data_IF_275712854361
#
_entry.id   IF_275712854361
#
_cell.length_a   1.000
_cell.length_b   1.000
_cell.length_c   1.000
_cell.angle_alpha   90.00
_cell.angle_beta   90.00
_cell.angle_gamma   90.00
#
_symmetry.space_group_name_H-M   'P 1'
#
loop_
_entity.id
_entity.type
_entity.pdbx_description
1 polymer ?
#
# COMPACT_ATOMS: atom_id res chain seq x y z
N UNK A 1 -6.00 -4.98 5.89
CA UNK A 1 -6.69 -5.70 7.15
C UNK A 1 -6.61 -5.45 8.71
N UNK A 2 -5.21 -4.76 9.31
CA UNK A 2 -4.94 -4.90 10.54
C UNK A 2 -5.44 -3.56 11.07
N UNK A 3 -5.62 -2.89 10.01
CA UNK A 3 -6.36 -1.86 10.62
C UNK A 3 -7.78 -1.65 10.71
N UNK A 4 -8.80 -2.37 9.83
CA UNK A 4 -9.83 -2.68 10.49
C UNK A 4 -10.02 -4.05 11.38
N UNK A 5 -9.06 -4.83 11.61
CA UNK A 5 -8.99 -5.69 12.78
C UNK A 5 -8.50 -4.68 14.37
N UNK A 6 -7.84 -3.79 14.40
CA UNK A 6 -7.80 -2.92 15.49
C UNK A 6 -9.05 -2.50 15.72
N UNK A 7 -10.00 -1.69 14.73
CA UNK A 7 -11.46 -0.95 14.95
C UNK A 7 -12.01 -1.85 15.30
N UNK A 8 -12.47 -3.32 15.03
CA UNK A 8 -12.85 -4.14 15.51
C UNK A 8 -13.00 -4.81 16.83
N UNK A 9 -11.70 -4.70 17.10
CA UNK A 9 -11.55 -5.38 18.57
C UNK A 9 -11.48 -4.20 19.65
N UNK A 10 -11.13 -2.76 19.12
CA UNK A 10 -11.76 -1.48 20.06
C UNK A 10 -12.62 -1.62 20.21
N UNK A 11 -13.75 -1.67 19.27
CA UNK A 11 -15.41 -1.65 19.15
C UNK A 11 -15.74 -2.98 20.46
N UNK A 12 -15.23 -4.05 20.39
CA UNK A 12 -15.46 -4.85 21.07
C UNK A 12 -15.13 -4.78 22.43
N UNK A 13 -14.21 -4.08 22.80
CA UNK A 13 -13.25 -3.88 24.09
C UNK A 13 -14.16 -2.48 24.75
N UNK A 14 -14.57 -1.82 23.99
CA UNK A 14 -14.93 -0.24 24.02
C UNK A 14 -16.46 0.03 23.38
N UNK A 15 -18.02 -0.94 23.55
CA UNK A 15 -18.86 -0.74 22.78
C UNK A 15 -19.58 0.47 22.85
N UNK A 16 -19.03 1.75 24.09
CA UNK A 16 -19.50 2.76 24.14
C UNK A 16 -19.21 4.00 22.77
N UNK A 17 -17.61 3.53 22.33
CA UNK A 17 -17.07 4.72 21.38
C UNK A 17 -17.43 4.33 20.17
N UNK A 18 -17.20 5.86 19.37
CA UNK A 18 -17.60 5.63 18.30
C UNK A 18 -15.88 5.54 17.59
N UNK A 19 -16.12 4.73 16.37
CA UNK A 19 -15.17 4.69 15.82
C UNK A 19 -15.20 4.38 14.71
N UNK A 20 -14.17 5.23 13.92
CA UNK A 20 -14.67 5.89 12.30
C UNK A 20 -13.23 4.76 11.62
N UNK A 21 -13.56 3.97 10.61
CA UNK A 21 -12.43 3.51 9.60
C UNK A 21 -12.81 3.83 8.40
N UNK A 22 -11.78 4.80 7.39
CA UNK A 22 -12.19 5.44 6.26
C UNK A 22 -10.70 5.53 5.31
N UNK A 23 -10.58 5.33 4.13
CA UNK A 23 -9.76 5.36 3.21
C UNK A 23 -9.86 6.71 3.08
N UNK A 24 -8.09 7.54 2.96
CA UNK A 24 -7.78 8.69 2.79
C UNK A 24 -8.07 9.39 1.42
N UNK A 25 -8.94 8.24 0.58
CA UNK A 25 -9.38 8.27 -1.08
C UNK A 25 -10.74 9.05 -0.79
N UNK A 26 -11.29 8.15 0.21
CA UNK A 26 -12.74 8.51 0.41
C UNK A 26 -12.76 9.72 1.40
N UNK A 27 -11.99 9.77 2.25
CA UNK A 27 -12.04 11.05 3.17
C UNK A 27 -11.96 12.21 2.16
N UNK A 28 -11.29 12.48 0.92
CA UNK A 28 -10.80 13.17 -0.03
C UNK A 28 -12.39 13.29 -0.95
N UNK A 29 -13.11 12.44 -1.19
CA UNK A 29 -14.02 12.44 -2.03
C UNK A 29 -15.16 13.28 -0.81
N UNK A 30 -15.25 12.48 0.06
CA UNK A 30 -16.29 13.18 1.12
C UNK A 30 -15.99 14.91 1.39
N UNK A 31 -14.78 15.24 1.14
CA UNK A 31 -14.19 16.68 1.47
C UNK A 31 -14.85 17.03 -0.05
N UNK A 32 -14.51 16.90 -0.94
CA UNK A 32 -14.47 17.53 -2.07
C UNK A 32 -16.25 17.70 -1.84
N UNK A 33 -17.16 16.19 -2.26
CA UNK A 33 -18.52 16.75 -1.95
C UNK A 33 -19.05 17.85 -0.86
N UNK A 34 -18.23 18.02 0.11
CA UNK A 34 -18.64 19.00 1.30
C UNK A 34 -18.90 19.91 0.75
N UNK A 35 -17.73 20.21 -0.16
CA UNK A 35 -17.00 21.84 -0.84
C UNK A 35 -17.98 22.48 -1.54
N UNK A 36 -18.80 21.46 -2.41
CA UNK A 36 -19.84 21.61 -3.78
C UNK A 36 -20.93 22.24 -3.12
N UNK A 37 -21.13 21.12 -1.46
CA UNK A 37 -22.31 21.88 -0.74
C UNK A 37 -22.52 23.11 -0.06
N UNK A 38 -20.88 23.52 0.22
CA UNK A 38 -21.14 24.39 1.37
C UNK A 38 -21.70 23.85 3.19
N UNK A 39 -20.75 22.43 2.64
CA UNK A 39 -20.99 21.92 4.17
C UNK A 39 -19.91 21.41 4.84
N UNK A 40 -18.47 22.00 4.33
CA UNK A 40 -17.33 22.02 5.10
C UNK A 40 -17.41 21.99 6.56
N UNK A 41 -18.32 22.75 7.36
CA UNK A 41 -18.03 22.79 8.37
C UNK A 41 -19.00 21.46 9.50
N UNK A 42 -20.29 21.01 8.94
CA UNK A 42 -20.74 19.60 9.15
C UNK A 42 -19.65 18.60 8.96
N UNK A 43 -18.60 18.44 7.62
CA UNK A 43 -18.17 17.38 7.11
C UNK A 43 -16.90 17.52 8.48
N UNK A 44 -15.78 18.34 8.95
CA UNK A 44 -14.95 18.62 9.83
C UNK A 44 -16.01 18.30 11.16
N UNK A 45 -16.85 18.81 11.41
CA UNK A 45 -17.38 18.48 12.92
C UNK A 45 -17.66 16.89 13.01
N UNK A 46 -17.97 15.87 12.23
CA UNK A 46 -18.35 14.76 11.79
C UNK A 46 -17.09 13.90 12.35
N UNK A 47 -16.37 14.40 11.36
CA UNK A 47 -14.86 13.75 12.14
C UNK A 47 -14.31 14.27 13.08
N UNK A 48 -14.69 15.23 13.79
CA UNK A 48 -13.81 15.43 15.04
C UNK A 48 -15.12 14.93 16.08
N UNK A 49 -16.06 14.60 15.74
CA UNK A 49 -16.68 13.65 17.10
C UNK A 49 -16.46 12.44 17.59
N UNK A 50 -15.59 11.83 16.41
CA UNK A 50 -15.15 9.91 16.61
C UNK A 50 -14.08 9.92 17.54
N UNK A 51 -14.35 9.08 18.29
CA UNK A 51 -13.73 8.98 19.80
C UNK A 51 -12.03 7.86 19.11
N UNK A 52 -11.97 7.39 18.07
CA UNK A 52 -11.25 6.83 17.30
C UNK A 52 -11.73 6.65 15.73
N UNK A 53 -10.50 7.59 14.91
CA UNK A 53 -10.56 7.76 13.71
C UNK A 53 -9.22 7.01 13.31
N UNK A 54 -9.79 5.89 12.44
CA UNK A 54 -8.82 5.28 11.20
C UNK A 54 -9.01 5.64 10.37
N UNK A 55 -7.10 6.55 9.90
CA UNK A 55 -7.21 6.57 8.07
C UNK A 55 -6.17 5.54 7.81
N UNK A 56 -6.63 5.11 6.38
CA UNK A 56 -6.00 4.24 5.52
C UNK A 56 -5.19 4.60 4.65
N UNK A 57 -4.55 4.66 4.15
CA UNK A 57 -3.37 4.65 3.29
C UNK A 57 -3.08 6.21 2.82
N UNK A 58 -3.18 7.29 4.03
CA UNK A 58 -2.63 8.57 4.37
C UNK A 58 -1.77 9.02 3.36
N UNK A 59 -1.36 7.82 2.29
CA UNK A 59 0.03 9.01 1.45
C UNK A 59 -1.13 9.73 0.27
N UNK A 60 -2.51 9.09 -0.17
CA UNK A 60 -3.01 9.59 -1.22
C UNK A 60 -4.03 10.82 -0.77
N UNK A 61 -3.55 11.61 0.49
CA UNK A 61 -3.36 12.87 0.62
C UNK A 61 -2.22 13.82 0.09
N UNK A 62 -1.16 13.26 -0.38
CA UNK A 62 -0.49 14.03 -1.20
C UNK A 62 -0.58 14.69 -2.37
N UNK A 63 -0.09 16.08 -2.59
CA UNK A 63 -0.43 16.76 -3.50
C UNK A 63 -1.63 17.53 -3.59
N UNK A 64 -2.71 17.70 -2.60
CA UNK A 64 -3.97 17.71 -2.05
C UNK A 64 -3.80 18.54 -0.98
N UNK A 65 -3.71 20.05 -1.19
CA UNK A 65 -3.60 20.95 -0.15
C UNK A 65 -4.91 21.21 0.94
N UNK A 66 -5.42 21.53 0.44
CA UNK A 66 -6.94 21.76 0.95
C UNK A 66 -7.62 20.96 1.13
N UNK A 67 -7.46 19.60 1.02
CA UNK A 67 -8.03 18.04 1.91
C UNK A 67 -6.59 17.93 2.85
N UNK A 68 -5.17 18.40 2.61
CA UNK A 68 -4.26 17.98 4.27
C UNK A 68 -4.62 19.64 4.78
N UNK A 69 -4.87 20.57 4.30
CA UNK A 69 -5.18 21.65 5.69
C UNK A 69 -6.52 21.50 6.59
N UNK A 70 -7.75 20.71 6.11
CA UNK A 70 -8.74 20.11 6.77
C UNK A 70 -8.49 18.83 7.43
N UNK A 71 -7.87 17.98 6.92
CA UNK A 71 -7.25 16.72 7.98
C UNK A 71 -6.47 17.30 8.86
N UNK A 72 -5.52 18.34 8.78
CA UNK A 72 -4.51 18.75 9.81
C UNK A 72 -5.10 19.58 10.91
N UNK A 73 -6.57 20.10 10.51
CA UNK A 73 -7.64 20.65 11.89
C UNK A 73 -8.25 19.32 12.19
N UNK A 74 -8.97 18.34 11.34
CA UNK A 74 -9.17 17.29 12.06
C UNK A 74 -8.45 16.70 13.52
N UNK A 75 -7.07 16.60 12.76
CA UNK A 75 -6.13 15.72 13.68
C UNK A 75 -5.65 16.39 14.89
N UNK A 76 -5.57 17.80 14.79
CA UNK A 76 -5.10 18.31 16.26
C UNK A 76 -6.62 18.24 16.75
N UNK A 77 -7.23 18.65 16.67
CA UNK A 77 -8.91 18.95 17.47
C UNK A 77 -8.61 17.59 18.46
N UNK A 78 -8.40 16.09 17.32
CA UNK A 78 -8.80 14.78 17.82
C UNK A 78 -7.51 14.68 18.78
N UNK A 79 -6.46 14.79 18.28
CA UNK A 79 -5.56 14.82 19.24
C UNK A 79 -5.38 15.50 21.02
N UNK A 80 -5.44 16.80 20.64
CA UNK A 80 -6.15 17.49 22.05
C UNK A 80 -7.52 17.28 22.49
N UNK A 81 -8.04 16.40 22.32
CA UNK A 81 -9.09 16.15 22.93
C UNK A 81 -9.01 14.88 23.66
N UNK A 82 -7.65 14.34 23.56
CA UNK A 82 -7.24 12.90 24.32
C UNK A 82 -8.19 11.73 22.99
N UNK A 83 -8.76 12.02 22.13
CA UNK A 83 -8.83 11.11 21.24
C UNK A 83 -8.14 10.15 20.51
N UNK A 84 -8.36 8.62 20.19
CA UNK A 84 -6.99 7.83 19.35
C UNK A 84 -7.25 8.21 17.55
N UNK A 85 -6.15 8.17 17.49
CA UNK A 85 -5.78 8.14 16.02
C UNK A 85 -5.10 7.17 15.32
N UNK A 86 -5.41 6.26 14.12
CA UNK A 86 -4.85 5.36 13.65
C UNK A 86 -4.69 5.68 12.31
N UNK A 87 -3.23 5.65 11.90
CA UNK A 87 -2.68 6.31 10.29
C UNK A 87 -2.18 5.14 10.27
N UNK A 88 -2.31 4.53 8.72
CA UNK A 88 -1.62 3.69 7.86
C UNK A 88 -0.93 4.48 6.60
N UNK A 89 -0.16 3.86 6.24
CA UNK A 89 0.74 4.37 5.40
C UNK A 89 1.62 3.42 4.24
N UNK A 90 1.77 3.46 3.22
CA UNK A 90 2.93 2.69 2.18
C UNK A 90 4.22 3.00 1.83
N UNK A 91 4.48 4.07 2.78
CA UNK A 91 6.08 4.99 3.00
C UNK A 91 6.22 5.28 4.07
N UNK A 92 7.23 5.39 4.65
CA UNK A 92 7.42 6.44 5.78
C UNK A 92 7.23 7.92 5.61
N UNK A 93 6.76 8.18 6.74
CA UNK A 93 6.66 9.88 6.89
C UNK A 93 7.50 10.61 6.25
N UNK A 94 8.98 10.23 6.22
CA UNK A 94 10.25 11.29 5.79
C UNK A 94 10.07 10.85 3.80
N UNK A 95 9.46 9.89 3.52
CA UNK A 95 9.43 9.17 2.12
C UNK A 95 7.98 10.23 1.31
N UNK A 96 7.17 10.88 2.29
CA UNK A 96 5.71 10.76 1.60
C UNK A 96 6.35 12.62 0.48
N UNK A 97 6.57 12.40 -0.09
CA UNK A 97 6.67 13.59 -0.97
C UNK A 97 5.46 14.15 -1.28
N UNK A 98 5.10 15.29 -1.22
CA UNK A 98 3.88 15.96 -1.38
C UNK A 98 3.11 16.22 -0.48
N UNK A 99 3.48 16.00 0.91
CA UNK A 99 2.85 16.00 2.16
C UNK A 99 3.52 17.24 2.71
N UNK A 100 2.73 17.85 3.12
CA UNK A 100 2.86 19.03 4.30
C UNK A 100 3.57 18.72 5.26
N UNK A 101 5.04 19.55 5.94
CA UNK A 101 6.12 19.40 6.87
C UNK A 101 5.10 19.27 8.13
N UNK A 102 3.97 20.14 8.22
CA UNK A 102 3.44 20.08 9.32
C UNK A 102 2.43 18.72 10.20
N UNK A 103 1.95 18.08 8.69
CA UNK A 103 1.28 16.64 8.92
C UNK A 103 2.37 15.63 8.84
N UNK A 104 3.61 15.80 8.41
CA UNK A 104 4.76 14.98 8.29
C UNK A 104 5.13 14.64 10.09
N UNK A 105 5.25 16.23 10.70
CA UNK A 105 5.99 16.43 12.33
C UNK A 105 4.86 16.28 12.89
N UNK A 106 3.18 15.98 12.53
CA UNK A 106 2.38 14.93 13.46
C UNK A 106 2.59 13.57 13.65
N UNK A 107 2.83 13.15 12.05
CA UNK A 107 2.63 11.65 11.55
C UNK A 107 4.01 11.03 12.18
N UNK A 108 5.10 11.52 12.96
CA UNK A 108 6.37 11.34 13.96
C UNK A 108 5.61 11.46 15.08
N UNK A 109 4.47 12.19 15.49
CA UNK A 109 4.56 11.50 16.90
C UNK A 109 3.72 10.84 17.73
N UNK A 110 3.65 9.99 18.37
CA UNK A 110 3.34 8.54 18.99
C UNK A 110 3.90 7.76 18.52
N UNK A 111 3.32 6.32 18.89
CA UNK A 111 4.26 5.59 18.13
C UNK A 111 4.01 5.09 16.66
N UNK A 112 5.09 4.87 16.07
CA UNK A 112 5.15 4.07 14.88
C UNK A 112 5.82 3.16 14.58
N UNK A 113 5.17 2.00 14.07
CA UNK A 113 5.57 0.95 13.66
C UNK A 113 5.67 0.31 12.39
N UNK A 114 6.68 0.34 11.99
CA UNK A 114 7.17 -0.93 10.79
C UNK A 114 6.63 -2.24 10.30
N UNK A 115 5.73 -2.42 9.61
CA UNK A 115 5.48 -3.37 9.31
C UNK A 115 5.86 -4.16 8.29
N UNK A 116 6.82 -5.24 8.19
CA UNK A 116 7.78 -6.00 8.00
C UNK A 116 6.53 -6.94 6.89
N UNK A 117 6.75 -6.52 5.70
CA UNK A 117 5.42 -8.13 4.82
C UNK A 117 6.38 -9.36 5.58
N UNK A 118 5.11 -10.44 5.74
CA UNK A 118 5.62 -11.48 6.10
C UNK A 118 6.01 -12.58 5.33
N UNK A 119 7.02 -13.55 5.43
CA UNK A 119 8.14 -14.26 4.26
C UNK A 119 7.34 -14.61 3.32
N UNK A 120 7.91 -15.04 2.50
CA UNK A 120 6.83 -15.63 1.40
C UNK A 120 6.36 -17.03 1.65
N UNK A 121 6.18 -17.42 2.45
CA UNK A 121 5.30 -19.15 3.02
C UNK A 121 3.59 -18.22 3.68
N UNK A 122 4.07 -16.72 4.15
CA UNK A 122 2.46 -16.15 4.73
C UNK A 122 2.20 -14.98 4.02
N UNK A 123 2.26 -14.49 2.95
CA UNK A 123 1.66 -13.92 2.11
C UNK A 123 0.19 -14.43 1.29
N UNK A 124 -0.45 -13.40 2.91
CA UNK A 124 -2.15 -14.17 2.42
C UNK A 124 -2.77 -13.51 1.26
N UNK A 125 -2.20 -12.05 0.80
CA UNK A 125 -2.78 -11.66 -0.65
C UNK A 125 -2.58 -12.76 -1.73
N UNK A 126 -1.37 -13.59 -2.00
CA UNK A 126 -0.73 -14.41 -2.55
C UNK A 126 -1.45 -15.58 -2.72
N UNK A 127 -2.00 -16.24 -1.87
CA UNK A 127 -2.40 -17.04 -1.42
C UNK A 127 -4.09 -16.51 -1.43
N UNK A 128 -4.51 -15.73 -1.43
CA UNK A 128 -5.99 -15.33 -1.51
C UNK A 128 -6.32 -15.11 -3.53
N UNK A 129 -5.55 -14.44 -3.69
CA UNK A 129 -4.95 -14.46 -5.41
C UNK A 129 -5.35 -15.73 -6.07
N UNK A 130 -4.58 -16.72 -5.48
CA UNK A 130 -3.91 -18.39 -6.01
C UNK A 130 -5.80 -18.38 -5.87
N UNK A 131 -6.05 -18.63 -4.64
CA UNK A 131 -7.60 -19.39 -4.54
C UNK A 131 -8.74 -18.79 -5.98
N UNK A 132 -8.60 -17.56 -5.83
CA UNK A 132 -9.35 -17.09 -6.66
C UNK A 132 -9.13 -17.41 -7.95
N UNK A 133 -7.54 -17.66 -8.45
CA UNK A 133 -7.66 -17.99 -9.57
C UNK A 133 -8.15 -19.44 -10.01
N UNK A 134 -7.49 -20.40 -8.90
CA UNK A 134 -8.15 -21.62 -8.42
C UNK A 134 -9.72 -21.70 -9.12
N UNK A 135 -10.07 -20.99 -8.42
CA UNK A 135 -11.97 -21.11 -8.65
C UNK A 135 -12.25 -20.80 -9.78
N UNK A 136 -11.66 -19.68 -10.08
CA UNK A 136 -11.82 -18.75 -12.11
C UNK A 136 -11.51 -20.05 -12.86
N UNK A 137 -10.65 -20.93 -12.20
CA UNK A 137 -10.30 -21.90 -13.25
C UNK A 137 -10.79 -23.05 -13.53
N UNK A 138 -11.59 -23.58 -12.58
CA UNK A 138 -12.50 -24.80 -11.99
C UNK A 138 -13.68 -24.19 -13.27
N UNK A 139 -14.25 -22.61 -12.60
CA UNK A 139 -15.53 -22.31 -13.23
C UNK A 139 -15.41 -22.13 -14.54
N UNK A 140 -14.37 -21.71 -15.41
CA UNK A 140 -13.78 -21.53 -17.10
C UNK A 140 -13.72 -23.08 -17.21
N UNK A 141 -13.49 -24.06 -16.77
CA UNK A 141 -13.11 -25.31 -17.46
C UNK A 141 -14.36 -26.28 -16.85
N UNK A 142 -15.21 -25.59 -16.39
CA UNK A 142 -16.29 -26.63 -15.81
C UNK A 142 -15.75 -28.22 -14.93
N UNK A 143 -14.18 -27.47 -14.49
CA UNK A 143 -13.83 -29.29 -13.50
C UNK A 143 -13.87 -28.94 -12.27
N UNK A 144 -14.07 -29.94 -11.37
CA UNK A 144 -14.03 -29.27 -10.13
C UNK A 144 -12.62 -29.44 -9.75
N UNK A 145 -12.71 -28.35 -8.56
CA UNK A 145 -11.28 -27.98 -7.74
C UNK A 145 -10.60 -29.60 -7.11
N UNK A 146 -9.29 -29.88 -7.48
CA UNK A 146 -8.76 -31.28 -7.25
C UNK A 146 -7.01 -30.90 -7.20
N UNK A 147 -6.49 -31.63 -6.72
CA UNK A 147 -5.28 -31.65 -6.52
C UNK A 147 -4.09 -31.59 -7.58
N UNK A 148 -4.78 -31.81 -8.54
CA UNK A 148 -3.70 -32.09 -9.20
C UNK A 148 -3.87 -30.34 -10.17
N UNK A 149 -5.21 -29.52 -10.66
CA UNK A 149 -5.63 -28.19 -10.53
C UNK A 149 -4.58 -27.36 -9.84
N UNK A 150 -5.19 -27.53 -8.58
CA UNK A 150 -4.05 -26.88 -7.37
C UNK A 150 -2.61 -27.03 -7.63
N UNK A 151 -1.95 -28.08 -7.86
CA UNK A 151 -0.41 -28.34 -8.30
C UNK A 151 -0.20 -27.41 -9.41
N UNK A 152 -0.99 -27.49 -10.02
CA UNK A 152 -0.42 -26.90 -11.48
C UNK A 152 -0.74 -25.52 -11.31
N UNK A 153 -1.57 -25.06 -10.48
CA UNK A 153 -1.55 -23.60 -10.36
C UNK A 153 -0.56 -23.09 -9.45
N UNK A 154 -0.27 -23.68 -8.59
CA UNK A 154 0.91 -23.53 -7.41
C UNK A 154 2.13 -23.36 -8.40
N UNK A 155 2.52 -24.16 -9.22
CA UNK A 155 3.50 -24.39 -9.93
C UNK A 155 3.88 -23.08 -10.94
N UNK A 156 2.38 -22.44 -11.46
CA UNK A 156 2.76 -20.90 -12.48
C UNK A 156 3.14 -20.11 -11.59
N UNK A 157 2.24 -19.67 -9.95
CA UNK A 157 2.44 -19.57 -9.43
C UNK A 157 3.77 -18.96 -8.65
N UNK A 158 4.49 -19.85 -8.35
CA UNK A 158 5.93 -20.22 -7.90
C UNK A 158 6.61 -19.53 -9.05
N UNK A 159 6.73 -20.29 -10.22
CA UNK A 159 7.67 -19.80 -11.38
C UNK A 159 7.40 -18.32 -11.84
N UNK A 160 6.28 -17.71 -11.69
CA UNK A 160 5.84 -16.18 -11.84
C UNK A 160 6.73 -15.34 -10.71
N UNK A 161 6.60 -15.76 -9.54
CA UNK A 161 7.11 -15.28 -7.76
C UNK A 161 8.89 -15.49 -7.91
N UNK A 162 9.14 -16.96 -8.17
CA UNK A 162 10.67 -17.02 -8.33
C UNK A 162 11.04 -16.31 -9.35
N UNK A 163 10.59 -15.32 -10.31
CA UNK A 163 12.13 -14.94 -10.65
C UNK A 163 13.25 -14.11 -9.68
N UNK A 164 13.85 -15.14 -9.01
CA UNK A 164 15.03 -14.27 -8.38
C UNK A 164 15.83 -13.68 -9.81
N UNK A 165 15.56 -12.17 -9.36
CA UNK A 165 16.50 -11.19 -9.57
C UNK A 165 17.93 -11.73 -9.75
N UNK A 166 18.71 -12.47 -10.56
CA UNK A 166 20.24 -12.73 -10.05
C UNK A 166 20.51 -11.82 -10.95
N UNK A 167 22.10 -12.01 -10.77
CA UNK A 167 22.85 -10.95 -11.54
C UNK A 167 22.89 -11.47 -13.09
N UNK A 168 23.15 -13.05 -13.42
CA UNK A 168 23.07 -13.38 -13.97
C UNK A 168 21.68 -12.94 -15.59
N UNK A 169 20.51 -13.08 -14.43
CA UNK A 169 19.32 -12.75 -15.33
C UNK A 169 19.09 -11.23 -15.83
N UNK A 170 19.77 -10.33 -15.10
CA UNK A 170 20.02 -8.59 -15.16
C UNK A 170 20.94 -8.66 -16.16
N UNK A 171 21.80 -9.39 -16.16
CA UNK A 171 23.11 -9.26 -17.31
C UNK A 171 22.72 -9.67 -18.55
N UNK A 172 21.50 -10.60 -18.96
CA UNK A 172 21.12 -11.73 -20.09
C UNK A 172 19.98 -10.30 -20.06
N UNK A 173 18.98 -9.86 -19.47
CA UNK A 173 17.88 -8.68 -19.92
C UNK A 173 19.26 -7.74 -20.91
N UNK A 174 19.92 -7.01 -20.02
CA UNK A 174 20.78 -6.21 -20.24
C UNK A 174 21.21 -6.45 -21.79
N UNK A 175 21.74 -7.40 -21.97
CA UNK A 175 22.76 -8.29 -23.18
C UNK A 175 21.48 -7.94 -24.54
N UNK A 176 20.50 -8.93 -24.18
CA UNK A 176 19.03 -8.49 -25.18
C UNK A 176 18.78 -7.29 -25.54
N UNK A 177 18.64 -7.04 -24.79
CA UNK A 177 18.56 -4.94 -25.22
C UNK A 177 19.49 -4.54 -25.82
N UNK A 178 20.31 -4.64 -25.66
CA UNK A 178 21.52 -3.93 -26.62
C UNK A 178 22.23 -4.77 -27.59
N UNK A 179 21.30 -5.79 -27.97
CA UNK A 179 21.97 -6.74 -28.84
C UNK A 179 23.77 -7.18 -28.68
N UNK A 180 23.66 -7.72 -27.45
CA UNK A 180 25.18 -7.83 -27.42
C UNK A 180 25.38 -9.28 -26.77
N UNK A 181 26.23 -9.82 -27.01
CA UNK A 181 26.87 -11.17 -26.01
C UNK A 181 27.41 -11.20 -24.93
N UNK A 182 26.65 -11.92 -24.07
CA UNK A 182 27.56 -11.56 -22.52
C UNK A 182 28.88 -11.81 -22.70
N UNK A 183 29.52 -12.25 -23.22
CA UNK A 183 31.34 -12.47 -23.65
C UNK A 183 31.40 -10.81 -23.27
N UNK A 184 31.14 -10.01 -23.75
CA UNK A 184 31.67 -8.80 -24.45
C UNK A 184 31.07 -8.11 -23.31
N UNK A 185 29.76 -8.00 -22.17
CA UNK A 185 29.62 -7.04 -21.24
C UNK A 185 30.95 -7.68 -20.25
N UNK A 186 30.97 -9.08 -19.88
CA UNK A 186 32.24 -9.32 -19.57
C UNK A 186 33.89 -9.04 -19.36
N UNK A 187 33.81 -8.53 -20.77
CA UNK A 187 35.20 -7.98 -21.54
C UNK A 187 35.93 -6.77 -21.03
N UNK A 188 36.96 -6.68 -21.03
CA UNK A 188 37.47 -5.30 -21.23
C UNK A 188 37.08 -4.30 -22.02
N UNK A 189 36.38 -4.37 -23.05
CA UNK A 189 36.29 -3.55 -24.47
C UNK A 189 35.53 -2.33 -23.46
N UNK A 190 35.97 -1.06 -24.60
CA UNK A 190 35.60 0.10 -24.11
C UNK A 190 34.61 0.91 -25.01
N UNK A 191 34.22 -0.05 -26.33
CA UNK A 191 32.81 -0.12 -27.51
C UNK A 191 31.82 0.84 -26.53
N UNK A 192 31.36 1.82 -27.11
CA UNK A 192 30.67 3.01 -26.41
C UNK A 192 29.09 2.18 -26.38
N UNK A 193 28.99 0.72 -26.73
CA UNK A 193 27.58 0.44 -26.80
C UNK A 193 27.66 -0.65 -25.38
N UNK A 194 28.88 -1.14 -25.40
CA UNK A 194 29.54 -2.32 -24.05
C UNK A 194 29.64 -1.49 -22.51
N UNK A 195 29.97 0.10 -23.04
CA UNK A 195 30.26 1.00 -21.44
C UNK A 195 28.65 0.93 -20.89
N UNK A 196 28.13 2.01 -22.39
CA UNK A 196 26.56 2.14 -21.82
C UNK A 196 25.89 1.01 -20.92
N UNK A 197 26.12 -0.25 -21.79
CA UNK A 197 25.29 -1.34 -20.90
C UNK A 197 25.90 -1.99 -19.33
N UNK A 198 26.54 -1.24 -19.67
CA UNK A 198 27.49 -1.70 -17.95
C UNK A 198 26.71 -0.28 -16.84
N UNK A 199 26.62 0.35 -17.53
CA UNK A 199 26.09 1.49 -16.48
C UNK A 199 24.44 1.41 -16.40
N UNK A 200 24.25 0.39 -16.62
CA UNK A 200 22.61 0.31 -16.51
C UNK A 200 22.76 -0.80 -15.35
#
# INVERSE_FOLDING_TARGET
HLAHAIGIEIKKNHPDKTILYVPAEKFTQQFIEAVKNNTVGDFTQFYQMMDVLIIDDVQFLAGKEKTQDVFFHVFNHLHQSGKQLVITSDKAPVEMAGMEQRLLSRFKWGLSADLQTPGLETRIRELEGAMISLIAQSSLNKKAVNLELAKQMIDKFVKNTAREVSIDYIQKVVCDYFDLPIELLKSKTRKREVVQARQI
#
